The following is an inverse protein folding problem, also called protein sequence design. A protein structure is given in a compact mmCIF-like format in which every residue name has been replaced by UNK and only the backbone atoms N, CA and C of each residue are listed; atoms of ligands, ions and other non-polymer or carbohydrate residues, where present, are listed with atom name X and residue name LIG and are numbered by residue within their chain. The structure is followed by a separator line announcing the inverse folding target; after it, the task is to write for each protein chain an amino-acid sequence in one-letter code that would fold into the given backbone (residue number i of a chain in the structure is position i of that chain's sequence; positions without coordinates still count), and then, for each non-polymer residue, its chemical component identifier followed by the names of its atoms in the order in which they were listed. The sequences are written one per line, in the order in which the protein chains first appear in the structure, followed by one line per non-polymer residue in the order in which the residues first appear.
data_IF_315438364710
#
_entry.id   IF_315438364710
#
_cell.length_a   1.000
_cell.length_b   1.000
_cell.length_c   1.000
_cell.angle_alpha   90.00
_cell.angle_beta   90.00
_cell.angle_gamma   90.00
#
_symmetry.space_group_name_H-M   'P 1'
#
loop_
_entity.id
_entity.type
_entity.pdbx_description
1 polymer ?
#
# COMPACT_ATOMS: atom_id res chain seq x y z
N UNK A 1 14.08 2.96 7.11
CA UNK A 1 13.77 4.43 6.61
C UNK A 1 14.91 5.41 6.56
N UNK A 2 15.68 4.74 6.04
CA UNK A 2 17.40 5.49 5.28
C UNK A 2 17.33 5.50 3.53
N UNK A 3 18.21 6.39 3.07
CA UNK A 3 18.42 6.12 1.99
C UNK A 3 19.68 5.56 2.00
N UNK A 4 20.28 4.93 3.20
CA UNK A 4 21.62 3.55 2.95
C UNK A 4 20.50 2.14 2.91
N UNK A 5 19.49 1.99 3.05
CA UNK A 5 18.56 1.17 3.66
C UNK A 5 18.46 0.37 1.94
N UNK A 6 17.99 1.87 0.64
CA UNK A 6 17.97 1.60 -0.20
C UNK A 6 19.30 1.25 -1.33
N UNK A 7 20.23 2.51 -0.98
CA UNK A 7 21.80 1.57 -1.45
C UNK A 7 22.18 0.33 -1.09
N UNK A 8 21.55 -0.34 0.22
CA UNK A 8 21.83 -1.70 0.89
C UNK A 8 20.70 -2.63 -0.52
N UNK A 9 19.95 -2.51 -0.37
CA UNK A 9 19.11 -3.25 -1.14
C UNK A 9 19.37 -2.96 -2.48
N UNK A 10 20.02 -2.09 -3.34
CA UNK A 10 20.33 -1.74 -4.76
C UNK A 10 21.71 -3.24 -5.07
N UNK A 11 22.46 -3.02 -3.80
CA UNK A 11 24.00 -3.53 -3.46
C UNK A 11 23.46 -4.95 -3.25
N UNK A 12 22.61 -5.66 -2.25
CA UNK A 12 22.06 -6.72 -2.64
C UNK A 12 21.20 -7.46 -3.91
N UNK A 13 20.77 -6.73 -4.30
CA UNK A 13 20.27 -7.40 -5.67
C UNK A 13 21.34 -7.19 -6.63
N UNK A 14 22.11 -6.67 -6.76
CA UNK A 14 23.54 -6.83 -8.01
C UNK A 14 24.34 -8.09 -7.43
N UNK A 15 24.73 -7.94 -6.18
CA UNK A 15 25.89 -9.23 -5.63
C UNK A 15 24.78 -10.38 -5.90
N UNK A 16 23.49 -10.30 -5.91
CA UNK A 16 22.66 -12.21 -6.33
C UNK A 16 22.82 -12.11 -7.50
N UNK A 17 22.49 -11.00 -8.61
CA UNK A 17 22.75 -11.40 -9.81
C UNK A 17 23.48 -11.73 -10.60
N UNK A 18 24.94 -10.91 -9.58
CA UNK A 18 25.78 -11.50 -10.14
C UNK A 18 26.53 -10.53 -11.11
N UNK A 19 25.99 -9.20 -10.76
CA UNK A 19 26.24 -8.12 -12.12
C UNK A 19 26.68 -7.32 -11.34
N UNK A 20 27.79 -5.96 -12.16
CA UNK A 20 28.35 -5.03 -11.95
C UNK A 20 27.29 -3.55 -12.21
N UNK A 21 26.36 -3.95 -13.46
CA UNK A 21 25.84 -2.84 -14.28
C UNK A 21 24.21 -2.47 -13.09
N UNK A 22 24.15 -0.97 -13.31
CA UNK A 22 22.97 -1.02 -12.68
C UNK A 22 21.99 -1.05 -13.28
N UNK A 23 21.01 -1.52 -11.78
CA UNK A 23 19.60 -2.16 -11.92
C UNK A 23 18.45 -1.38 -12.93
N UNK A 24 17.48 -1.21 -13.56
CA UNK A 24 16.74 -0.84 -13.72
C UNK A 24 15.05 -0.90 -12.83
N UNK A 25 15.19 -0.02 -11.89
CA UNK A 25 13.54 -0.12 -11.32
C UNK A 25 12.21 0.58 -11.69
N UNK A 26 11.31 -0.24 -11.50
CA UNK A 26 10.14 1.04 -11.48
C UNK A 26 9.86 1.01 -10.02
N UNK A 27 9.48 2.67 -9.88
CA UNK A 27 9.43 3.46 -8.90
C UNK A 27 8.04 4.20 -9.04
N UNK A 28 7.06 3.40 -7.94
CA UNK A 28 5.67 3.47 -8.06
C UNK A 28 5.06 3.80 -6.65
N UNK A 29 3.97 4.98 -6.57
CA UNK A 29 3.47 5.56 -4.61
C UNK A 29 3.33 4.23 -4.52
N UNK A 30 3.32 3.99 -3.28
CA UNK A 30 2.26 3.00 -2.08
C UNK A 30 1.45 3.82 -2.10
N UNK A 31 0.44 2.86 -2.71
CA UNK A 31 -1.15 3.73 -2.45
C UNK A 31 -0.98 3.58 -0.84
N UNK A 32 -2.20 4.11 -0.27
CA UNK A 32 -2.46 3.93 1.10
C UNK A 32 -4.21 3.00 1.27
N UNK A 33 -4.38 2.04 0.43
CA UNK A 33 -5.55 1.70 0.71
C UNK A 33 -5.55 0.18 0.71
N UNK A 34 -6.40 -0.87 -0.24
CA UNK A 34 -6.38 -2.25 0.24
C UNK A 34 -6.03 -2.70 -0.93
N UNK A 35 -5.21 -4.18 -0.60
CA UNK A 35 -4.77 -4.76 -1.90
C UNK A 35 -5.81 -5.49 -1.91
N UNK A 36 -5.80 -6.12 -2.97
CA UNK A 36 -6.68 -6.98 -3.97
C UNK A 36 -6.32 -7.82 -5.22
N UNK A 37 -6.70 -8.84 -4.75
CA UNK A 37 -6.23 -9.95 -6.21
C UNK A 37 -7.67 -10.05 -7.50
N UNK A 38 -7.63 -9.62 -8.56
CA UNK A 38 -8.73 -9.81 -9.43
C UNK A 38 -8.53 -10.87 -10.43
N UNK A 39 -9.40 -11.84 -10.95
CA UNK A 39 -9.18 -13.39 -11.69
C UNK A 39 -10.20 -12.78 -12.91
N UNK A 40 -9.54 -12.89 -13.87
CA UNK A 40 -10.16 -12.73 -15.26
C UNK A 40 -9.98 -14.24 -16.02
N UNK A 41 -11.05 -14.69 -16.93
CA UNK A 41 -11.15 -15.84 -17.46
C UNK A 41 -11.78 -15.57 -19.11
N UNK A 42 -10.84 -15.61 -19.41
CA UNK A 42 -11.37 -15.18 -21.26
C UNK A 42 -11.88 -13.96 -21.28
N UNK A 43 -11.02 -13.14 -20.15
CA UNK A 43 -10.90 -11.67 -20.26
C UNK A 43 -12.36 -11.28 -19.76
N UNK A 44 -12.84 -12.15 -19.12
CA UNK A 44 -14.00 -11.69 -17.81
C UNK A 44 -13.70 -11.80 -16.49
N UNK A 45 -13.91 -10.98 -15.98
CA UNK A 45 -13.67 -10.99 -14.35
C UNK A 45 -14.78 -11.80 -13.32
N UNK A 46 -14.08 -12.88 -12.83
CA UNK A 46 -14.61 -13.83 -12.58
C UNK A 46 -14.69 -14.16 -10.39
N UNK A 47 -13.53 -13.98 -10.65
CA UNK A 47 -12.99 -13.56 -8.64
C UNK A 47 -12.82 -12.33 -8.40
N UNK A 48 -13.19 -11.69 -7.63
CA UNK A 48 -12.12 -10.98 -6.54
C UNK A 48 -12.08 -11.31 -5.20
N UNK A 49 -10.80 -11.01 -4.84
CA UNK A 49 -10.36 -11.23 -3.36
C UNK A 49 -9.86 -10.26 -2.54
N UNK A 50 -9.20 -10.25 -1.43
CA UNK A 50 -8.55 -9.16 -0.83
C UNK A 50 -7.18 -9.89 -0.09
N UNK A 51 -6.18 -9.52 0.05
CA UNK A 51 -4.92 -10.12 0.29
C UNK A 51 -5.34 -10.76 1.72
N UNK A 52 -5.58 -10.80 2.54
CA UNK A 52 -5.95 -11.49 3.91
C UNK A 52 -4.18 -11.75 4.55
N UNK A 53 -3.80 -12.99 4.84
CA UNK A 53 -2.96 -13.73 5.10
C UNK A 53 -1.90 -13.90 3.84
N UNK A 54 -2.04 -13.13 2.56
CA UNK A 54 -0.97 -14.02 1.38
C UNK A 54 -1.29 -15.25 0.79
N UNK A 55 -2.29 -16.34 1.74
CA UNK A 55 -2.34 -17.38 1.20
C UNK A 55 -4.51 -17.48 0.52
N UNK A 56 -4.82 -16.96 2.14
CA UNK A 56 -6.36 -16.94 2.08
C UNK A 56 -6.67 -15.38 1.71
N UNK A 57 -7.43 -15.12 1.13
CA UNK A 57 -8.18 -13.93 1.24
C UNK A 57 -9.83 -13.78 1.78
N UNK A 58 -10.64 -12.79 1.38
CA UNK A 58 -12.01 -12.84 1.36
C UNK A 58 -12.40 -12.40 -0.03
N UNK A 59 -13.51 -13.15 -0.65
CA UNK A 59 -13.92 -12.87 -1.63
C UNK A 59 -15.11 -11.66 -1.75
N UNK A 60 -14.48 -10.64 -2.26
CA UNK A 60 -15.28 -9.27 -2.74
C UNK A 60 -15.50 -8.92 -4.13
N UNK A 61 -16.01 -10.07 -4.72
CA UNK A 61 -16.19 -9.80 -6.37
C UNK A 61 -17.41 -9.14 -6.49
N UNK A 62 -18.33 -9.66 -5.77
CA UNK A 62 -19.47 -8.24 -5.89
C UNK A 62 -19.54 -7.05 -5.67
N UNK A 63 -18.65 -6.54 -4.80
CA UNK A 63 -18.65 -5.31 -4.38
C UNK A 63 -17.30 -4.87 -5.14
N UNK A 64 -16.35 -5.53 -5.92
CA UNK A 64 -15.55 -4.80 -6.81
C UNK A 64 -16.09 -4.51 -8.32
N UNK A 65 -16.84 -5.28 -8.19
CA UNK A 65 -17.76 -5.36 -9.67
C UNK A 65 -18.43 -3.57 -9.57
N UNK A 66 -18.59 -3.41 -8.79
CA UNK A 66 -19.54 -2.09 -8.31
C UNK A 66 -18.42 -0.99 -8.63
N UNK A 67 -17.23 -0.96 -8.47
CA UNK A 67 -16.20 0.30 -8.68
C UNK A 67 -16.11 0.52 -10.48
N UNK A 68 -15.92 1.47 -11.02
CA UNK A 68 -16.23 2.00 -11.86
C UNK A 68 -14.73 1.97 -12.65
N UNK A 69 -13.73 2.10 -12.46
CA UNK A 69 -12.32 1.89 -12.46
C UNK A 69 -11.84 0.71 -12.94
N UNK A 70 -12.74 -0.53 -12.31
CA UNK A 70 -12.37 -1.80 -12.46
C UNK A 70 -13.36 -2.12 -13.93
N UNK A 71 -12.34 -3.10 -14.93
CA UNK A 71 -12.88 -3.08 -15.87
C UNK A 71 -13.65 -4.85 -15.73
N UNK A 72 -14.94 -4.63 -16.24
CA UNK A 72 -16.06 -6.31 -16.18
C UNK A 72 -15.50 -7.40 -17.26
N UNK A 73 -14.83 -6.58 -18.02
CA UNK A 73 -14.48 -7.46 -19.56
C UNK A 73 -13.33 -6.73 -19.19
N UNK A 74 -11.97 -7.36 -20.28
CA UNK A 74 -10.44 -6.69 -20.02
C UNK A 74 -10.58 -6.08 -21.79
N UNK A 75 -10.42 -4.98 -22.16
CA UNK A 75 -9.92 -4.51 -23.49
C UNK A 75 -8.93 -5.34 -24.24
N UNK A 76 -9.32 -5.54 -25.83
CA UNK A 76 -8.09 -5.73 -26.85
C UNK A 76 -8.54 -7.68 -26.64
N UNK A 77 -7.98 -8.23 -27.69
CA UNK A 77 -7.83 -9.49 -28.13
C UNK A 77 -6.83 -10.67 -27.76
N UNK A 78 -5.72 -10.18 -27.17
CA UNK A 78 -4.53 -10.83 -27.12
C UNK A 78 -4.54 -10.63 -25.27
N UNK A 79 -5.55 -11.06 -24.93
CA UNK A 79 -5.51 -11.47 -23.60
C UNK A 79 -5.94 -12.91 -23.06
N UNK A 80 -4.39 -12.97 -22.08
CA UNK A 80 -4.23 -14.58 -21.84
C UNK A 80 -5.74 -15.14 -21.06
N UNK A 81 -5.64 -16.37 -21.17
CA UNK A 81 -7.40 -17.36 -21.04
C UNK A 81 -7.36 -16.99 -19.43
N UNK A 82 -6.62 -17.27 -18.63
CA UNK A 82 -6.35 -17.19 -17.35
C UNK A 82 -5.49 -15.38 -17.29
N UNK A 83 -5.64 -14.41 -16.35
CA UNK A 83 -5.16 -13.58 -16.00
C UNK A 83 -5.10 -13.24 -14.52
N UNK A 84 -4.38 -13.03 -13.48
CA UNK A 84 -4.67 -12.67 -12.09
C UNK A 84 -3.95 -10.77 -12.61
N UNK A 85 -4.82 -9.87 -12.15
CA UNK A 85 -4.68 -8.42 -11.56
C UNK A 85 -4.52 -8.25 -10.72
N UNK A 86 -3.43 -7.81 -10.34
CA UNK A 86 -3.26 -7.26 -8.88
C UNK A 86 -3.30 -5.80 -8.24
N UNK A 87 -4.09 -5.27 -7.45
CA UNK A 87 -3.82 -3.64 -7.54
C UNK A 87 -4.34 -3.34 -6.03
N UNK A 88 -4.21 -2.07 -5.93
CA UNK A 88 -4.61 -0.97 -4.60
C UNK A 88 -6.31 -0.32 -4.60
N UNK A 89 -6.96 -1.09 -3.71
CA UNK A 89 -8.57 -0.33 -3.90
C UNK A 89 -8.36 0.85 -3.12
N UNK A 90 -8.22 2.08 -3.51
CA UNK A 90 -8.06 3.47 -2.92
C UNK A 90 -9.48 4.54 -2.51
N UNK A 91 -9.30 5.37 -1.77
CA UNK A 91 -10.00 6.53 -1.76
C UNK A 91 -9.74 7.98 -1.52
N UNK A 92 -9.97 8.31 -3.45
CA UNK A 92 -9.80 10.16 -3.65
C UNK A 92 -9.82 10.83 -2.35
N UNK A 93 -8.62 11.44 -2.52
CA UNK A 93 -9.34 12.63 -1.34
C UNK A 93 -10.63 13.45 -1.12
N UNK A 94 -10.82 13.95 -2.47
CA UNK A 94 -12.05 14.48 -2.74
C UNK A 94 -13.29 13.47 -2.57
N UNK A 95 -13.42 12.27 -2.59
CA UNK A 95 -14.43 11.40 -2.69
C UNK A 95 -14.67 11.46 -1.48
N UNK A 96 -13.08 11.33 -0.19
CA UNK A 96 -13.71 10.95 1.04
C UNK A 96 -14.11 11.87 1.63
N UNK A 97 -13.92 13.16 1.09
CA UNK A 97 -14.32 14.20 1.94
C UNK A 97 -15.63 14.44 1.62
N UNK A 98 -16.38 14.03 0.80
CA UNK A 98 -17.86 14.18 0.50
C UNK A 98 -18.33 13.02 0.73
N UNK A 99 -17.81 11.67 1.23
CA UNK A 99 -18.66 10.94 1.93
C UNK A 99 -18.72 11.18 3.26
N UNK A 100 -17.69 12.00 4.16
CA UNK A 100 -17.46 11.99 5.60
C UNK A 100 -18.52 13.41 5.66
N UNK A 101 -18.56 14.14 4.66
CA UNK A 101 -19.92 15.42 4.81
C UNK A 101 -21.29 14.54 5.05
N UNK A 102 -21.67 13.81 4.03
CA UNK A 102 -22.67 13.09 3.55
C UNK A 102 -22.79 12.37 5.01
N UNK A 103 -22.09 11.75 5.55
CA UNK A 103 -22.08 10.86 6.89
C UNK A 103 -22.47 11.81 7.86
N UNK A 104 -21.90 12.79 7.80
CA UNK A 104 -22.12 13.91 8.91
C UNK A 104 -23.55 14.41 9.10
N UNK A 105 -23.75 15.37 7.90
CA UNK A 105 -25.13 15.34 7.71
C UNK A 105 -26.25 14.71 7.90
N UNK A 106 -25.85 13.30 8.13
CA UNK A 106 -26.80 12.26 8.52
C UNK A 106 -26.90 12.03 10.24
N UNK A 107 -25.87 12.50 10.76
CA UNK A 107 -25.90 12.27 11.89
C UNK A 107 -24.58 10.82 12.31
N UNK A 108 -24.05 10.08 10.93
CA UNK A 108 -23.40 9.24 10.88
C UNK A 108 -21.95 9.07 11.62
N UNK A 109 -21.84 7.69 11.85
CA UNK A 109 -20.23 7.98 12.20
C UNK A 109 -19.35 8.28 11.04
N UNK A 110 -18.57 9.69 11.21
CA UNK A 110 -17.48 9.58 10.11
C UNK A 110 -16.00 8.39 10.24
N UNK A 111 -15.17 8.51 8.78
CA UNK A 111 -14.40 8.14 8.80
C UNK A 111 -13.33 8.79 8.95
N UNK A 112 -12.30 8.42 9.94
CA UNK A 112 -11.33 9.05 10.02
C UNK A 112 -9.50 9.46 9.39
N UNK A 113 -9.79 8.53 8.19
CA UNK A 113 -8.81 8.45 7.16
C UNK A 113 -9.39 7.40 5.56
N UNK A 114 -8.62 8.20 4.84
CA UNK A 114 -8.98 7.29 2.93
C UNK A 114 -8.73 6.22 3.33
N UNK A 115 -8.11 5.32 4.08
CA UNK A 115 -7.70 3.94 4.02
C UNK A 115 -8.67 3.13 4.77
N UNK A 116 -8.81 3.42 5.96
CA UNK A 116 -9.89 3.08 6.72
C UNK A 116 -11.36 3.18 5.80
N UNK A 117 -11.78 4.13 5.36
CA UNK A 117 -12.94 4.32 4.21
C UNK A 117 -12.64 3.65 3.35
N UNK A 118 -12.00 3.03 2.44
CA UNK A 118 -11.56 2.36 1.52
C UNK A 118 -12.06 0.82 1.87
N UNK A 119 -10.92 0.24 3.29
CA UNK A 119 -11.14 -0.47 3.47
C UNK A 119 -12.87 -1.13 3.68
N UNK A 120 -13.31 -0.38 5.03
CA UNK A 120 -14.77 -0.11 5.50
C UNK A 120 -15.72 -0.42 4.25
N UNK A 121 -15.13 0.38 3.21
CA UNK A 121 -16.34 0.75 1.96
C UNK A 121 -16.19 -0.65 1.08
N UNK A 122 -14.91 -1.26 0.91
CA UNK A 122 -15.01 -2.59 0.20
C UNK A 122 -15.70 -3.75 0.76
N UNK A 123 -15.65 -4.06 1.87
CA UNK A 123 -15.56 -5.29 2.69
C UNK A 123 -17.46 -5.16 3.11
N UNK A 124 -18.16 -4.37 2.68
CA UNK A 124 -19.99 -4.70 2.56
C UNK A 124 -20.45 -6.05 2.47
N UNK A 125 -21.39 -6.28 3.46
CA UNK A 125 -22.44 -7.54 2.89
C UNK A 125 -23.35 -7.09 1.64
N UNK A 126 -23.50 -5.89 1.39
CA UNK A 126 -24.35 -5.67 -0.04
C UNK A 126 -23.61 -4.72 -0.49
N UNK A 127 -23.25 -5.07 -1.95
CA UNK A 127 -22.70 -4.57 -2.68
C UNK A 127 -23.06 -3.12 -3.06
N UNK A 128 -24.77 -3.34 -2.97
CA UNK A 128 -25.15 -2.02 -3.13
C UNK A 128 -24.56 -0.63 -2.40
N UNK A 129 -23.92 -1.00 -1.22
CA UNK A 129 -23.51 0.45 -0.69
C UNK A 129 -22.17 0.35 -0.65
N UNK A 130 -21.05 -0.15 -1.19
CA UNK A 130 -19.78 -0.10 -1.89
C UNK A 130 -19.74 0.65 -3.36
N UNK A 131 -20.87 0.72 -4.10
CA UNK A 131 -21.14 0.94 -4.99
C UNK A 131 -21.78 2.76 -5.14
N UNK A 132 -22.30 3.31 -3.82
CA UNK A 132 -22.47 4.21 -3.32
C UNK A 132 -20.96 5.05 -3.01
N UNK A 133 -19.97 4.48 -2.59
CA UNK A 133 -18.65 4.79 -2.60
C UNK A 133 -17.59 5.09 -2.87
N UNK A 134 -17.35 6.11 -3.06
CA UNK A 134 -16.13 6.92 -4.53
C UNK A 134 -14.88 6.27 -4.33
N UNK A 135 -15.08 4.77 -4.52
CA UNK A 135 -13.53 4.00 -4.61
C UNK A 135 -12.76 3.65 -5.78
N UNK A 136 -11.64 3.79 -6.36
CA UNK A 136 -11.09 3.32 -7.04
C UNK A 136 -9.93 2.53 -6.82
N UNK A 137 -9.54 1.75 -8.00
CA UNK A 137 -8.42 0.74 -7.94
C UNK A 137 -7.19 1.21 -8.98
N UNK A 138 -6.46 1.25 -8.56
CA UNK A 138 -4.82 0.81 -9.64
C UNK A 138 -4.13 -0.16 -9.47
N UNK A 139 -3.93 -0.78 -10.90
CA UNK A 139 -3.26 -1.99 -10.84
C UNK A 139 -1.22 -1.82 -10.72
N UNK A 140 -1.10 -2.46 -10.08
CA UNK A 140 0.63 -2.87 -9.98
C UNK A 140 0.83 -3.79 -10.33
N UNK A 141 0.58 -5.11 -10.40
CA UNK A 141 1.35 -6.28 -11.03
C UNK A 141 -0.36 -7.08 -11.71
N UNK A 142 0.17 -7.79 -12.59
CA UNK A 142 0.00 -9.10 -13.47
C UNK A 142 0.44 -10.09 -13.38
N UNK A 143 -0.41 -11.50 -13.01
CA UNK A 143 0.46 -13.08 -13.07
C UNK A 143 -0.64 -13.54 -13.74
N UNK A 144 -0.02 -14.30 -14.79
CA UNK A 144 -0.41 -15.38 -15.75
C UNK A 144 0.05 -16.97 -15.29
N UNK A 145 -0.49 -17.75 -16.03
CA UNK A 145 -0.30 -19.28 -15.73
C UNK A 145 0.61 -19.47 -16.41
N UNK A 146 0.92 -18.89 -18.02
CA UNK A 146 2.42 -18.88 -18.56
C UNK A 146 2.91 -17.52 -18.56
N UNK A 147 4.00 -17.68 -17.50
CA UNK A 147 5.21 -16.27 -17.66
C UNK A 147 5.52 -16.04 -18.91
N UNK A 148 6.06 -17.03 -19.87
CA UNK A 148 5.99 -16.80 -21.24
C UNK A 148 5.27 -15.76 -21.68
N UNK A 149 4.24 -15.27 -21.71
CA UNK A 149 3.17 -14.76 -22.09
C UNK A 149 3.01 -13.06 -21.51
N UNK A 150 4.05 -13.35 -20.25
CA UNK A 150 4.38 -11.66 -20.33
C UNK A 150 5.29 -10.96 -21.13
N UNK A 151 5.64 -9.76 -20.99
CA UNK A 151 6.63 -8.93 -21.16
C UNK A 151 7.98 -9.23 -20.56
N UNK A 152 8.72 -8.67 -21.06
CA UNK A 152 10.20 -9.16 -20.29
C UNK A 152 10.27 -8.11 -19.20
N UNK A 153 9.40 -7.24 -19.16
CA UNK A 153 9.53 -6.07 -17.49
C UNK A 153 8.35 -5.79 -17.34
N UNK A 154 8.31 -5.27 -15.76
CA UNK A 154 7.45 -5.30 -14.71
C UNK A 154 6.52 -3.51 -15.63
N UNK A 155 7.37 -2.65 -16.26
CA UNK A 155 7.48 -1.26 -17.24
C UNK A 155 6.15 -1.92 -18.06
N UNK A 156 6.41 -2.47 -18.96
CA UNK A 156 5.65 -2.89 -19.96
C UNK A 156 4.30 -3.95 -19.91
N UNK A 157 4.77 -4.83 -18.48
CA UNK A 157 3.50 -5.76 -17.61
C UNK A 157 2.64 -4.44 -17.64
N UNK A 158 2.66 -3.58 -16.82
CA UNK A 158 1.51 -2.43 -16.35
C UNK A 158 1.33 -1.77 -17.47
N UNK A 159 1.85 -1.75 -18.62
CA UNK A 159 1.40 -0.72 -19.95
C UNK A 159 0.66 -1.76 -20.42
N UNK A 160 1.08 -3.12 -20.40
CA UNK A 160 -0.34 -4.43 -21.22
C UNK A 160 -1.74 -4.08 -20.75
N UNK A 161 -1.13 -4.16 -18.55
CA UNK A 161 -2.80 -4.03 -18.12
C UNK A 161 -3.85 -2.87 -17.90
N UNK A 162 -3.10 -1.78 -18.38
CA UNK A 162 -3.00 -0.24 -18.71
C UNK A 162 -4.30 -0.34 -19.94
N UNK A 163 -3.99 -0.81 -21.20
CA UNK A 163 -4.29 -1.80 -22.23
C UNK A 163 -5.69 -2.29 -21.92
N UNK A 164 -5.95 -3.08 -21.00
CA UNK A 164 -7.16 -3.95 -20.75
C UNK A 164 -7.92 -3.18 -19.98
N UNK A 165 -7.23 -1.71 -19.95
CA UNK A 165 -8.68 -0.79 -19.80
C UNK A 165 -8.51 -0.95 -17.64
N UNK A 166 -7.34 -0.89 -17.20
CA UNK A 166 -7.16 -0.50 -15.69
C UNK A 166 -6.65 0.83 -15.99
N UNK A 167 -6.84 1.24 -14.80
CA UNK A 167 -5.81 2.35 -14.22
C UNK A 167 -4.30 2.17 -13.83
N UNK A 168 -3.35 2.69 -14.16
CA UNK A 168 -2.02 2.61 -13.74
C UNK A 168 -1.58 4.34 -12.62
N UNK A 169 -0.54 4.00 -12.01
CA UNK A 169 -0.35 5.28 -11.30
C UNK A 169 0.48 6.33 -12.39
N UNK A 170 -0.38 7.28 -12.65
CA UNK A 170 0.56 8.23 -13.19
C UNK A 170 2.16 8.61 -12.65
N UNK A 171 1.90 8.94 -11.50
CA UNK A 171 3.25 9.56 -10.90
C UNK A 171 4.17 7.82 -10.84
N UNK A 172 3.98 7.09 -11.72
CA UNK A 172 5.21 5.83 -11.76
C UNK A 172 6.33 6.04 -12.51
N UNK A 173 7.60 5.69 -12.60
CA UNK A 173 8.72 5.95 -12.99
C UNK A 173 9.88 5.13 -13.56
N UNK A 174 10.72 5.05 -14.27
CA UNK A 174 12.12 4.19 -14.10
C UNK A 174 12.76 4.89 -13.56
N UNK A 175 13.86 4.22 -12.86
CA UNK A 175 15.00 4.76 -12.25
C UNK A 175 15.92 3.41 -12.38
N UNK A 176 17.25 4.09 -12.66
CA UNK A 176 18.54 3.94 -12.72
C UNK A 176 19.71 3.67 -11.52
N UNK A 177 19.97 2.41 -11.25
CA UNK A 177 20.73 2.43 -9.64
C UNK A 177 19.70 3.55 -8.51
N UNK A 178 20.57 2.76 -7.17
CA UNK A 178 19.80 3.45 -6.07
C UNK A 178 19.85 5.47 -6.15
N UNK A 179 20.61 6.01 -6.66
CA UNK A 179 20.37 7.20 -6.83
C UNK A 179 19.31 7.65 -7.22
N UNK A 180 19.27 7.50 -8.91
CA UNK A 180 17.89 7.84 -9.67
C UNK A 180 16.20 7.46 -8.74
N UNK A 181 16.54 6.48 -8.07
CA UNK A 181 15.48 5.97 -6.64
C UNK A 181 15.45 6.90 -5.84
N UNK A 182 16.42 7.10 -5.30
CA UNK A 182 16.36 8.33 -4.01
C UNK A 182 16.02 9.68 -4.56
N UNK A 183 16.37 10.57 -5.97
CA UNK A 183 15.99 11.16 -6.53
C UNK A 183 14.15 11.05 -6.61
N UNK A 184 13.58 9.76 -6.86
CA UNK A 184 11.86 9.41 -7.04
C UNK A 184 11.27 9.30 -5.97
N UNK A 185 11.94 9.14 -4.85
CA UNK A 185 11.70 9.13 -3.60
C UNK A 185 11.77 10.70 -3.10
N UNK A 186 12.63 11.66 -3.28
CA UNK A 186 12.39 13.08 -3.09
C UNK A 186 11.36 13.69 -4.04
N UNK A 187 11.16 13.68 -4.71
CA UNK A 187 10.17 14.50 -6.20
C UNK A 187 8.60 13.95 -5.23
N UNK A 188 8.91 12.55 -5.54
CA UNK A 188 7.49 12.38 -4.58
C UNK A 188 7.04 12.90 -3.12
N UNK A 189 7.93 12.81 -2.87
CA UNK A 189 7.55 13.18 -1.30
C UNK A 189 7.17 14.49 -1.35
N UNK A 190 7.73 15.59 -2.42
CA UNK A 190 7.49 17.24 -2.35
C UNK A 190 6.08 17.05 -3.27
N UNK A 191 5.88 16.18 -3.74
CA UNK A 191 4.47 16.36 -4.50
C UNK A 191 3.12 15.71 -3.53
N UNK A 192 3.56 14.80 -2.10
CA UNK A 192 2.36 14.18 -1.81
C UNK A 192 1.21 14.95 -1.30
N UNK A 193 1.59 15.92 -1.11
CA UNK A 193 0.29 16.82 -0.30
C UNK A 193 -0.86 17.42 -1.22
N UNK A 194 -0.01 17.56 -2.66
CA UNK A 194 -0.69 17.59 -3.92
C UNK A 194 -1.55 16.96 -4.39
N UNK A 195 -0.94 15.51 -4.04
CA UNK A 195 -1.54 13.93 -4.49
C UNK A 195 -3.15 14.48 -4.65
N UNK A 196 -3.82 13.14 -5.61
CA UNK A 196 -5.60 13.31 -4.92
C UNK A 196 -6.09 12.15 -4.58
N UNK A 197 -4.86 11.34 -3.91
CA UNK A 197 -4.71 10.13 -3.21
C UNK A 197 -4.13 10.11 -1.93
N UNK A 198 -4.03 9.36 -1.17
CA UNK A 198 -3.10 9.15 0.23
C UNK A 198 -1.94 8.31 -0.36
N UNK A 199 -0.75 8.16 -0.06
CA UNK A 199 0.15 7.43 -0.29
C UNK A 199 1.44 7.47 0.85
N UNK A 200 1.63 6.57 1.37
CA UNK A 200 2.57 6.25 3.06
C UNK A 200 3.76 5.97 2.27
N UNK A 201 4.57 6.19 0.95
CA UNK A 201 5.99 5.94 0.27
C UNK A 201 6.15 5.78 -1.22
N UNK A 202 6.92 5.22 -1.42
CA UNK A 202 6.96 4.65 -2.43
C UNK A 202 7.78 2.91 -2.20
N UNK A 203 7.17 2.34 -3.41
CA UNK A 203 7.70 0.95 -3.87
C UNK A 203 9.04 1.16 -5.00
N UNK A 204 9.80 1.02 -4.86
CA UNK A 204 11.00 0.29 -6.12
C UNK A 204 10.88 -1.28 -5.90
N UNK A 205 10.92 -1.20 -7.46
CA UNK A 205 10.64 -2.89 -8.14
C UNK A 205 11.46 -3.01 -9.40
N UNK A 206 12.45 -4.18 -9.65
CA UNK A 206 13.25 -4.55 -10.26
C UNK A 206 12.57 -5.03 -11.33
N UNK A 207 13.01 -3.82 -12.29
CA UNK A 207 11.83 -3.83 -14.10
C UNK A 207 12.28 -5.30 -14.41
N UNK A 208 12.88 -5.83 -14.67
CA UNK A 208 13.34 -6.82 -15.42
C UNK A 208 12.80 -8.21 -14.80
N UNK A 209 11.85 -8.74 -15.50
CA UNK A 209 11.20 -9.94 -14.61
C UNK A 209 12.11 -11.32 -14.73
N UNK A 210 12.72 -11.46 -15.60
CA UNK A 210 14.46 -12.84 -15.14
C UNK A 210 14.67 -12.22 -14.45
N UNK A 211 15.01 -10.96 -13.67
CA UNK A 211 15.84 -10.98 -12.86
C UNK A 211 14.91 -11.06 -11.56
N UNK A 212 13.95 -10.47 -11.69
CA UNK A 212 12.69 -10.58 -10.29
C UNK A 212 13.04 -12.12 -10.17
N UNK A 213 12.75 -13.15 -11.18
CA UNK A 213 12.67 -14.56 -11.24
C UNK A 213 13.96 -14.92 -10.64
N UNK A 214 14.97 -14.75 -10.56
CA UNK A 214 16.54 -15.21 -10.65
C UNK A 214 16.84 -14.55 -8.56
N UNK A 215 15.56 -13.66 -8.75
CA UNK A 215 16.07 -12.74 -7.09
C UNK A 215 15.27 -13.61 -6.37
N UNK A 216 13.88 -14.17 -6.54
CA UNK A 216 13.18 -14.98 -5.90
C UNK A 216 12.76 -14.24 -4.42
N UNK A 217 11.66 -15.06 -3.52
CA UNK A 217 11.29 -14.75 -2.72
C UNK A 217 12.24 -15.02 -1.22
N UNK A 218 11.80 -14.77 0.10
CA UNK A 218 11.84 -15.10 1.39
C UNK A 218 10.41 -15.07 1.84
N UNK A 219 10.46 -15.60 2.70
CA UNK A 219 9.14 -16.37 3.39
C UNK A 219 8.02 -15.80 3.34
N UNK A 220 7.81 -14.58 3.54
CA UNK A 220 6.84 -13.34 3.43
C UNK A 220 7.22 -12.11 2.19
N UNK A 221 8.20 -12.01 1.93
CA UNK A 221 8.29 -10.54 0.94
C UNK A 221 9.41 -11.25 -0.64
N UNK A 222 9.12 -10.45 -1.34
CA UNK A 222 10.07 -10.85 -2.59
C UNK A 222 11.54 -9.97 -2.42
N UNK A 223 12.15 -10.64 -3.18
CA UNK A 223 13.47 -10.25 -2.97
C UNK A 223 14.18 -9.04 -3.69
N UNK A 224 13.13 -8.86 -4.97
CA UNK A 224 12.97 -7.96 -6.11
C UNK A 224 12.66 -6.31 -5.90
N UNK A 225 11.99 -6.35 -4.90
CA UNK A 225 10.99 -4.77 -4.05
C UNK A 225 11.43 -4.77 -3.04
N UNK A 226 11.13 -3.11 -2.80
CA UNK A 226 11.39 -3.04 -1.21
C UNK A 226 10.29 -1.88 -1.02
N UNK A 227 9.82 -1.73 -0.35
CA UNK A 227 8.92 -0.27 0.08
C UNK A 227 9.71 0.74 1.20
N UNK A 228 9.66 1.77 0.54
CA UNK A 228 10.23 3.07 1.52
C UNK A 228 9.23 3.85 2.04
N UNK A 229 8.88 3.94 3.12
CA UNK A 229 7.90 5.08 3.71
C UNK A 229 8.59 6.23 3.93
N UNK A 230 7.67 7.12 3.24
CA UNK A 230 8.00 8.65 4.14
C UNK A 230 7.57 8.62 5.86
N UNK A 231 8.80 9.39 5.58
CA UNK A 231 8.55 10.09 7.75
C UNK A 231 7.18 9.90 7.74
N UNK A 232 6.60 9.00 9.64
CA UNK A 232 5.73 9.53 9.65
C UNK A 232 5.37 11.20 9.92
N UNK A 233 4.22 11.29 9.98
CA UNK A 233 3.76 12.81 10.88
C UNK A 233 4.09 12.65 12.13
N UNK A 234 4.75 13.70 12.99
CA UNK A 234 5.17 13.35 14.50
C UNK A 234 4.48 14.98 14.99
N UNK A 235 3.74 14.62 15.92
CA UNK A 235 3.34 15.89 16.64
C UNK A 235 3.28 15.71 17.97
N UNK A 236 3.38 16.82 18.94
CA UNK A 236 3.63 17.07 20.36
C UNK A 236 2.74 16.82 20.76
N UNK A 237 2.80 15.98 22.04
CA UNK A 237 1.50 15.74 22.91
C UNK A 237 2.01 15.52 24.39
N UNK A 238 1.26 15.35 25.64
CA UNK A 238 1.52 15.40 26.70
C UNK A 238 0.79 13.78 26.91
N UNK A 239 2.30 13.46 28.11
CA UNK A 239 2.16 12.21 28.72
C UNK A 239 0.83 12.63 29.97
N UNK A 240 -0.22 12.13 29.38
CA UNK A 240 -1.13 12.43 31.06
C UNK A 240 -1.04 10.82 31.95
N UNK A 241 -0.56 9.97 31.64
CA UNK A 241 -0.58 9.01 32.23
C UNK A 241 0.22 7.88 32.18
N UNK A 242 1.00 6.66 32.22
CA UNK A 242 1.33 5.47 32.38
C UNK A 242 0.66 4.57 33.00
N UNK A 243 0.00 3.47 31.99
CA UNK A 243 -1.11 2.20 32.42
C UNK A 243 0.07 0.81 31.96
N UNK A 244 -0.22 -0.27 33.03
CA UNK A 244 0.93 -1.06 32.78
C UNK A 244 -0.08 -2.57 32.21
N UNK A 245 0.05 -2.97 31.25
CA UNK A 245 -0.72 -4.33 31.05
C UNK A 245 0.01 -5.43 30.79
N UNK A 246 -0.62 -6.50 31.54
CA UNK A 246 -0.02 -8.03 31.51
C UNK A 246 -0.46 -8.63 29.82
N UNK A 247 0.19 -8.95 29.25
CA UNK A 247 0.25 -9.86 27.96
C UNK A 247 -0.28 -11.19 28.44
N UNK A 248 -0.32 -12.20 27.76
CA UNK A 248 -1.12 -13.72 27.53
C UNK A 248 0.26 -14.40 27.87
N UNK A 249 1.70 -14.13 27.98
CA UNK A 249 2.68 -14.57 28.55
C UNK A 249 3.38 -14.17 29.72
N UNK A 250 2.12 -13.50 30.45
CA UNK A 250 2.80 -12.47 31.55
C UNK A 250 4.14 -11.30 31.51
N UNK A 251 3.70 -11.21 29.94
CA UNK A 251 5.02 -9.85 30.17
C UNK A 251 3.97 -8.54 30.37
N UNK A 252 4.63 -7.26 31.15
CA UNK A 252 4.15 -6.12 31.47
C UNK A 252 4.84 -5.29 30.75
N UNK A 253 3.68 -4.49 30.06
CA UNK A 253 4.04 -3.49 28.74
C UNK A 253 3.30 -2.32 29.38
N UNK A 254 4.47 -1.61 29.49
CA UNK A 254 4.13 0.09 29.63
C UNK A 254 3.13 0.77 28.48
N UNK A 255 2.36 1.47 28.70
CA UNK A 255 1.81 1.94 27.76
C UNK A 255 1.13 3.40 28.41
N UNK A 256 1.81 5.09 27.29
CA UNK A 256 1.48 5.86 28.22
C UNK A 256 0.10 6.30 27.23
N UNK A 257 -0.91 7.01 28.80
CA UNK A 257 -2.08 7.78 28.23
C UNK A 257 -1.43 8.90 27.32
N UNK A 258 -2.43 9.47 26.33
CA UNK A 258 -2.04 11.14 25.83
C UNK A 258 -2.82 11.15 25.73
N UNK A 259 -2.56 13.22 26.42
CA UNK A 259 -3.67 14.19 25.45
C UNK A 259 -3.95 14.08 24.07
N UNK A 260 -4.97 13.68 23.64
CA UNK A 260 -5.45 13.14 22.44
C UNK A 260 -5.10 14.15 21.66
N UNK A 261 -4.25 14.10 20.45
CA UNK A 261 -3.44 14.52 19.42
C UNK A 261 -4.41 14.08 18.11
N UNK A 262 -3.47 14.78 16.92
CA UNK A 262 -4.12 14.38 15.51
C UNK A 262 -3.24 13.77 14.95
N UNK A 263 -2.40 13.12 14.45
CA UNK A 263 -1.32 12.00 13.60
C UNK A 263 -1.71 11.57 12.28
N UNK A 264 -0.95 11.61 11.40
CA UNK A 264 -1.06 10.62 10.70
C UNK A 264 -2.79 10.21 10.08
N UNK A 265 -3.78 11.45 10.31
CA UNK A 265 -5.18 10.87 9.97
C UNK A 265 -5.54 9.89 11.20
N UNK A 266 -5.38 9.92 11.61
CA UNK A 266 -6.11 9.36 13.43
C UNK A 266 -5.60 10.32 14.72
N UNK A 267 -6.94 9.79 15.68
CA UNK A 267 -6.63 10.77 17.23
C UNK A 267 -5.93 9.68 17.55
N UNK A 268 -4.77 10.04 18.31
CA UNK A 268 -3.48 9.06 18.81
C UNK A 268 -3.73 9.32 20.05
N UNK A 269 -4.33 8.28 21.39
CA UNK A 269 -4.60 8.71 22.61
C UNK A 269 -3.48 7.81 23.55
N UNK A 270 -2.65 6.88 22.45
CA UNK A 270 -1.91 5.78 23.84
C UNK A 270 -0.81 5.80 22.40
N UNK A 271 0.23 5.61 23.06
CA UNK A 271 1.52 5.27 22.96
C UNK A 271 2.53 3.59 23.57
N UNK A 272 3.02 3.22 22.86
CA UNK A 272 3.49 1.96 23.65
C UNK A 272 4.93 2.54 24.15
N UNK A 273 5.43 2.57 25.23
CA UNK A 273 6.85 2.82 25.91
C UNK A 273 7.65 1.41 26.28
N UNK A 274 7.11 0.60 25.12
CA UNK A 274 8.19 -1.16 25.06
C UNK A 274 8.10 -1.55 26.34
N UNK A 275 8.91 -1.27 27.22
CA UNK A 275 9.77 -1.86 28.19
C UNK A 275 10.13 -0.95 29.50
N UNK A 276 10.68 -0.60 30.04
CA UNK A 276 11.26 -0.58 31.34
C UNK A 276 12.48 0.37 31.05
N UNK A 277 13.21 -0.23 29.95
CA UNK A 277 14.54 0.12 30.09
C UNK A 277 14.69 1.22 28.57
N UNK A 278 13.19 1.28 27.81
CA UNK A 278 12.89 2.13 26.97
C UNK A 278 12.33 3.46 27.65
N UNK A 279 11.75 3.50 28.59
CA UNK A 279 10.98 4.52 29.72
C UNK A 279 12.43 5.16 30.41
N UNK A 280 13.59 4.66 30.78
CA UNK A 280 14.71 4.87 31.26
C UNK A 280 15.59 5.61 30.09
N UNK A 281 15.77 5.09 29.04
CA UNK A 281 16.46 5.50 27.59
C UNK A 281 16.39 6.62 27.13
N UNK A 282 14.43 6.95 27.34
CA UNK A 282 13.85 8.42 27.07
C UNK A 282 13.76 9.34 28.27
N UNK A 283 13.75 9.05 29.05
CA UNK A 283 14.01 9.64 30.79
C UNK A 283 12.53 10.27 30.45
N UNK A 284 11.36 9.46 30.29
CA UNK A 284 10.09 10.37 30.21
C UNK A 284 9.20 9.88 31.66
N UNK A 285 8.42 11.32 31.95
CA UNK A 285 8.12 11.41 33.19
C UNK A 285 6.40 11.69 32.37
N UNK A 286 5.55 11.32 33.52
CA UNK A 286 4.11 11.62 33.22
C UNK A 286 4.43 13.70 33.66
N UNK A 287 3.77 14.14 32.24
CA UNK A 287 3.17 15.58 32.40
C UNK A 287 4.52 16.07 31.18
N UNK A 288 5.07 14.92 31.28
CA UNK A 288 6.32 14.99 29.70
C UNK A 288 5.31 15.65 28.22
N UNK A 289 5.94 16.53 27.82
CA UNK A 289 5.76 16.93 25.88
C UNK A 289 6.60 16.44 25.60
N UNK A 290 6.01 14.78 24.64
CA UNK A 290 6.57 14.10 23.40
C UNK A 290 6.12 13.98 22.35
#
# INVERSE_FOLDING_TARGET
FSEDELRDFDRRVKDRLGITEDVEYVCEPKLDGLAVSLHYENGALTTAATRGDGYSGEDITANIRTIPSVPLKLRGDDVPDLVEVRGEVYMPKDGFEQLNRRLAERGEKTFVNPRNAAAGSLRQKKSTVTARRPLEMCAYSVAVTDESLLPDTQWEGLKRVQSWGFRINPEMRKARGAEECLEAYSELMDKRDGLPYEIDGIVFRVNRLDQQKALGFVSRAPRWAIAQKFPAQEELTVIEDVEFQVGRTGAVTPVARLKPVFVGGVTVSNATLHNMDEIRRLDVHIGDTV
#
